data_IF_631531291296
#
_entry.id   IF_631531291296
#
_cell.length_a   1.000
_cell.length_b   1.000
_cell.length_c   1.000
_cell.angle_alpha   90.00
_cell.angle_beta   90.00
_cell.angle_gamma   90.00
#
_symmetry.space_group_name_H-M   'P 1'
#
loop_
_entity.id
_entity.type
_entity.pdbx_description
1 polymer ?
#
# COMPACT_ATOMS: atom_id res chain seq x y z
N UNK A 1 14.71 -26.59 -3.42
CA UNK A 1 16.11 -26.20 -3.33
C UNK A 1 15.99 -26.41 -1.41
N UNK A 2 16.43 -27.18 -1.06
CA UNK A 2 16.53 -26.86 0.58
C UNK A 2 17.14 -25.82 1.57
N UNK A 3 15.99 -25.44 2.49
CA UNK A 3 16.91 -23.74 3.06
C UNK A 3 17.91 -24.25 3.73
N UNK A 4 18.42 -22.94 4.06
CA UNK A 4 19.58 -23.33 5.09
C UNK A 4 19.26 -23.56 6.61
N UNK A 5 18.65 -23.75 6.90
CA UNK A 5 18.43 -24.27 7.85
C UNK A 5 17.74 -26.18 7.82
N UNK A 6 17.23 -25.91 6.52
CA UNK A 6 16.87 -27.64 6.49
C UNK A 6 17.96 -28.16 5.86
N UNK A 7 18.82 -27.68 5.54
CA UNK A 7 20.49 -28.58 5.04
C UNK A 7 21.06 -28.20 6.03
N UNK A 8 21.10 -27.69 7.30
CA UNK A 8 21.88 -28.05 9.00
C UNK A 8 21.42 -28.81 9.32
N UNK A 9 19.67 -29.29 9.25
CA UNK A 9 19.17 -30.67 9.82
C UNK A 9 19.43 -31.39 9.10
N UNK A 10 19.73 -31.34 8.15
CA UNK A 10 20.16 -32.43 7.26
C UNK A 10 21.63 -33.20 7.69
N UNK A 11 22.14 -32.39 7.74
CA UNK A 11 23.61 -32.50 8.19
C UNK A 11 24.30 -32.83 9.48
N UNK A 12 22.93 -32.31 10.63
CA UNK A 12 22.97 -32.95 11.51
C UNK A 12 22.34 -34.27 11.90
N UNK A 13 21.28 -34.69 10.77
CA UNK A 13 20.38 -35.85 10.66
C UNK A 13 21.89 -37.05 10.21
N UNK A 14 22.69 -37.18 9.62
CA UNK A 14 23.54 -37.35 8.92
C UNK A 14 24.33 -38.40 9.58
N UNK A 15 24.50 -38.09 11.22
CA UNK A 15 25.14 -38.83 12.40
C UNK A 15 24.34 -40.07 12.54
N UNK A 16 22.79 -40.13 12.16
CA UNK A 16 21.89 -41.19 12.22
C UNK A 16 21.37 -42.10 10.84
N UNK A 17 22.11 -42.95 10.43
CA UNK A 17 22.00 -43.53 9.12
C UNK A 17 20.84 -44.41 8.66
N UNK A 18 20.12 -44.58 10.06
CA UNK A 18 18.41 -45.11 9.91
C UNK A 18 17.40 -44.00 9.35
N UNK A 19 17.55 -42.68 8.96
CA UNK A 19 16.83 -41.71 8.96
C UNK A 19 17.41 -41.32 7.14
N UNK A 20 17.92 -42.09 6.74
CA UNK A 20 18.62 -42.37 5.32
C UNK A 20 18.51 -43.58 4.52
N UNK A 21 17.80 -43.09 3.35
CA UNK A 21 17.64 -44.66 2.30
C UNK A 21 18.07 -43.54 1.23
N UNK A 22 19.43 -44.33 0.95
CA UNK A 22 20.22 -43.75 0.16
C UNK A 22 20.56 -42.46 0.20
N UNK A 23 20.34 -41.21 -0.49
CA UNK A 23 20.47 -40.05 -0.18
C UNK A 23 19.33 -39.10 0.06
N UNK A 24 18.48 -40.18 -0.30
CA UNK A 24 16.39 -39.64 0.89
C UNK A 24 16.49 -39.73 2.19
N UNK A 25 16.25 -38.40 3.04
CA UNK A 25 15.96 -38.34 4.20
C UNK A 25 14.44 -38.65 4.75
N UNK A 26 14.41 -40.10 5.29
CA UNK A 26 13.29 -40.62 5.47
C UNK A 26 12.41 -39.51 6.65
N UNK A 27 11.91 -38.57 6.52
CA UNK A 27 11.18 -37.24 7.10
C UNK A 27 10.31 -38.42 7.84
N UNK A 28 9.12 -38.72 7.77
CA UNK A 28 8.75 -39.91 8.42
C UNK A 28 8.64 -40.67 9.69
N UNK A 29 10.27 -41.51 9.41
CA UNK A 29 11.09 -41.81 10.53
C UNK A 29 11.02 -40.76 11.31
N UNK A 30 12.27 -39.65 11.28
CA UNK A 30 12.48 -38.52 12.24
C UNK A 30 11.59 -37.65 12.84
N UNK A 31 10.39 -38.02 12.36
CA UNK A 31 9.23 -37.54 12.91
C UNK A 31 8.84 -38.24 14.15
N UNK A 32 8.72 -39.43 14.06
CA UNK A 32 8.03 -40.43 14.67
C UNK A 32 9.12 -40.70 16.25
N UNK A 33 10.48 -40.51 16.12
CA UNK A 33 11.09 -40.22 17.19
C UNK A 33 11.18 -38.71 17.57
N UNK A 34 11.06 -37.94 17.33
CA UNK A 34 10.35 -36.64 17.48
C UNK A 34 9.25 -36.75 18.25
N UNK A 35 8.35 -37.39 18.04
CA UNK A 35 7.17 -37.40 18.97
C UNK A 35 6.90 -38.68 20.34
N UNK A 36 8.03 -39.36 19.74
CA UNK A 36 8.48 -40.23 21.21
C UNK A 36 9.49 -39.43 21.69
N UNK A 37 9.86 -38.55 21.82
CA UNK A 37 11.02 -37.60 22.74
C UNK A 37 12.49 -38.49 22.35
N UNK A 38 12.98 -38.89 21.60
CA UNK A 38 14.30 -39.61 21.29
C UNK A 38 15.35 -38.50 21.52
N UNK A 39 16.20 -38.88 22.74
CA UNK A 39 16.95 -38.09 23.48
C UNK A 39 18.47 -37.70 22.99
N UNK A 40 18.76 -38.41 22.21
CA UNK A 40 20.10 -38.93 21.50
C UNK A 40 19.32 -37.72 19.95
N UNK A 41 18.50 -37.72 19.25
CA UNK A 41 17.57 -37.30 18.73
C UNK A 41 18.31 -35.48 18.82
N UNK A 42 16.79 -35.29 19.86
CA UNK A 42 16.56 -33.97 20.52
C UNK A 42 18.11 -33.26 20.59
N UNK A 43 19.22 -34.41 21.42
CA UNK A 43 19.93 -33.66 22.01
C UNK A 43 20.87 -33.37 20.54
N UNK A 44 20.98 -34.13 20.13
CA UNK A 44 21.74 -33.41 18.12
C UNK A 44 21.65 -32.47 17.47
N UNK A 45 19.90 -32.37 17.78
CA UNK A 45 19.37 -30.85 17.27
C UNK A 45 19.63 -29.75 18.05
N UNK A 46 19.58 -29.82 19.22
CA UNK A 46 20.07 -28.87 20.00
C UNK A 46 21.35 -28.46 20.41
N UNK A 47 22.49 -29.17 19.77
CA UNK A 47 23.68 -28.50 19.72
C UNK A 47 23.63 -27.55 19.01
N UNK A 48 23.02 -27.15 17.84
CA UNK A 48 22.76 -26.42 16.77
C UNK A 48 22.37 -24.80 17.23
N UNK A 49 22.96 -24.32 17.79
CA UNK A 49 22.39 -22.89 17.72
C UNK A 49 21.37 -22.43 17.71
N UNK A 50 21.09 -22.03 16.30
CA UNK A 50 19.61 -21.24 15.56
C UNK A 50 18.47 -22.48 15.58
N UNK A 51 18.88 -23.60 15.95
CA UNK A 51 17.81 -24.63 16.37
C UNK A 51 17.33 -24.55 17.45
N UNK A 52 18.16 -24.18 18.45
CA UNK A 52 18.41 -23.99 20.10
C UNK A 52 17.98 -22.48 20.45
N UNK A 53 17.64 -21.78 19.96
CA UNK A 53 17.20 -20.43 19.78
C UNK A 53 15.93 -20.34 19.36
N UNK A 54 15.49 -20.64 18.25
CA UNK A 54 14.34 -20.79 17.86
C UNK A 54 13.10 -21.88 18.25
N UNK A 55 13.68 -22.75 18.61
CA UNK A 55 12.70 -24.23 19.00
C UNK A 55 12.80 -24.72 20.11
N UNK A 56 13.22 -23.73 21.31
CA UNK A 56 13.21 -23.96 22.48
C UNK A 56 12.60 -23.04 23.73
N UNK A 57 11.96 -23.38 24.90
CA UNK A 57 11.17 -22.44 25.69
C UNK A 57 12.33 -22.84 26.86
N UNK A 58 12.68 -22.01 27.72
CA UNK A 58 13.01 -21.79 29.29
C UNK A 58 12.06 -21.54 30.36
N UNK A 59 12.04 -22.39 30.57
CA UNK A 59 11.18 -22.09 31.87
C UNK A 59 11.87 -22.67 33.08
N UNK A 60 12.28 -22.05 34.00
CA UNK A 60 13.16 -21.30 34.90
C UNK A 60 14.54 -21.67 34.53
N UNK A 61 15.17 -23.58 34.96
CA UNK A 61 16.46 -23.99 34.32
C UNK A 61 16.86 -24.69 33.46
N UNK A 62 15.27 -25.00 33.23
CA UNK A 62 15.38 -26.25 32.09
C UNK A 62 14.95 -25.35 30.70
N UNK A 63 15.47 -26.35 29.50
CA UNK A 63 15.72 -25.97 28.43
C UNK A 63 14.33 -26.72 27.87
N UNK A 64 12.89 -26.50 27.54
CA UNK A 64 11.74 -27.51 26.74
C UNK A 64 12.08 -26.70 25.14
N UNK A 65 12.12 -28.01 24.73
CA UNK A 65 11.72 -28.58 22.77
C UNK A 65 10.70 -28.30 22.53
N UNK A 66 10.56 -27.50 21.52
CA UNK A 66 9.14 -27.45 20.76
C UNK A 66 8.92 -28.51 19.74
N UNK A 67 8.81 -29.22 20.13
CA UNK A 67 8.82 -30.51 19.22
C UNK A 67 7.71 -30.48 18.09
N UNK A 68 6.63 -29.88 18.36
CA UNK A 68 5.68 -29.55 17.28
C UNK A 68 5.59 -28.84 16.28
N UNK A 69 6.22 -27.33 16.47
CA UNK A 69 6.62 -26.51 15.58
C UNK A 69 7.88 -27.26 15.11
N UNK A 70 8.65 -27.85 15.74
CA UNK A 70 10.02 -28.79 14.54
C UNK A 70 9.94 -29.14 13.74
N UNK A 71 8.92 -30.81 14.28
CA UNK A 71 7.78 -31.54 13.26
C UNK A 71 7.42 -30.67 12.12
N UNK A 72 7.03 -29.31 11.99
CA UNK A 72 6.08 -28.75 10.88
C UNK A 72 6.99 -28.44 10.09
N UNK A 73 8.02 -28.50 10.46
CA UNK A 73 9.79 -28.09 9.30
C UNK A 73 9.95 -29.23 8.26
N UNK A 74 10.02 -30.25 8.84
CA UNK A 74 10.33 -31.72 8.50
C UNK A 74 8.96 -32.26 7.55
N UNK A 75 7.75 -31.57 8.03
CA UNK A 75 6.56 -31.90 6.79
C UNK A 75 6.95 -31.29 5.22
N UNK A 76 7.22 -29.78 5.32
CA UNK A 76 6.87 -29.02 4.21
C UNK A 76 8.50 -29.53 3.22
N UNK A 77 8.30 -29.33 1.89
CA UNK A 77 8.81 -29.62 0.71
C UNK A 77 8.77 -28.37 0.40
N UNK A 78 10.20 -28.07 -0.43
CA UNK A 78 10.10 -27.46 -1.88
C UNK A 78 9.62 -25.94 -1.27
N UNK A 79 9.93 -24.90 -0.92
CA UNK A 79 9.38 -23.57 0.08
C UNK A 79 9.22 -22.41 -0.97
N UNK A 80 9.93 -22.64 -2.18
CA UNK A 80 10.46 -21.26 -2.75
C UNK A 80 10.21 -21.11 -4.31
N UNK A 81 10.21 -22.12 -4.53
CA UNK A 81 10.05 -22.41 -6.35
C UNK A 81 9.54 -21.00 -6.92
N UNK A 82 8.29 -20.60 -6.66
CA UNK A 82 7.77 -19.50 -7.70
C UNK A 82 7.29 -18.41 -6.41
N UNK A 83 7.06 -18.33 -5.71
CA UNK A 83 6.33 -17.30 -4.85
C UNK A 83 6.73 -17.00 -3.41
N UNK A 84 7.24 -16.36 -3.06
CA UNK A 84 7.49 -15.96 -1.45
C UNK A 84 6.80 -14.53 -0.94
N UNK A 85 6.62 -14.40 0.41
CA UNK A 85 5.88 -13.32 0.82
C UNK A 85 6.39 -12.95 1.93
N UNK A 86 6.61 -11.77 3.18
CA UNK A 86 7.35 -11.57 4.02
C UNK A 86 6.47 -10.76 4.51
N UNK A 87 5.82 -11.15 6.35
CA UNK A 87 4.86 -10.41 6.97
C UNK A 87 5.72 -10.00 7.77
N UNK A 88 5.29 -8.39 8.63
CA UNK A 88 5.97 -8.21 9.46
C UNK A 88 4.81 -8.28 10.68
N UNK A 89 5.65 -8.87 11.41
CA UNK A 89 4.94 -9.34 12.94
C UNK A 89 4.55 -8.29 13.90
N UNK A 90 2.84 -8.59 13.98
CA UNK A 90 2.19 -6.94 14.51
C UNK A 90 1.96 -7.98 15.43
N UNK A 91 2.89 -7.76 16.86
CA UNK A 91 1.89 -8.20 18.14
C UNK A 91 0.52 -7.72 18.49
N UNK A 92 -0.40 -8.03 19.09
CA UNK A 92 -1.49 -8.37 19.65
C UNK A 92 -2.00 -9.00 20.58
N UNK A 93 -2.79 -8.97 21.21
CA UNK A 93 -3.93 -10.03 22.23
C UNK A 93 -5.35 -10.27 21.44
N UNK A 94 -5.06 -11.75 21.19
CA UNK A 94 -6.11 -12.54 20.62
C UNK A 94 -7.15 -12.98 21.20
N UNK A 95 -8.22 -13.62 21.68
CA UNK A 95 -9.28 -14.22 22.07
C UNK A 95 -9.63 -15.15 21.21
N UNK A 96 -10.18 -15.87 21.05
CA UNK A 96 -10.18 -17.31 20.11
C UNK A 96 -9.90 -16.41 18.77
N UNK A 97 -9.09 -16.11 18.25
CA UNK A 97 -8.73 -16.03 16.80
C UNK A 97 -9.20 -14.04 16.56
N UNK A 98 -9.64 -13.31 17.52
CA UNK A 98 -9.93 -12.54 17.44
C UNK A 98 -9.11 -11.48 18.29
N UNK A 99 -9.07 -9.99 17.64
CA UNK A 99 -8.09 -9.22 18.55
C UNK A 99 -9.18 -8.89 19.57
N UNK A 100 -8.38 -8.48 21.07
CA UNK A 100 -9.02 -7.73 21.97
C UNK A 100 -8.96 -6.20 21.79
N UNK A 101 -9.52 -5.90 20.97
CA UNK A 101 -9.94 -4.48 20.92
C UNK A 101 -11.65 -4.00 20.62
N UNK A 102 -12.00 -3.35 21.80
CA UNK A 102 -13.35 -3.04 22.27
C UNK A 102 -14.21 -1.90 21.43
N UNK A 103 -13.14 -1.99 20.22
CA UNK A 103 -14.05 -0.91 19.23
C UNK A 103 -14.46 -2.14 17.78
N UNK A 104 -15.65 -1.56 17.39
CA UNK A 104 -16.18 -2.05 16.52
C UNK A 104 -15.54 -1.94 15.56
N UNK A 105 -14.25 -1.80 15.16
CA UNK A 105 -13.69 -0.80 13.73
C UNK A 105 -13.53 -2.51 12.74
N UNK A 106 -13.56 -2.57 12.31
CA UNK A 106 -13.31 -4.00 10.75
C UNK A 106 -11.50 -4.21 10.68
N UNK A 107 -11.31 -4.48 11.50
CA UNK A 107 -9.62 -5.25 11.35
C UNK A 107 -9.52 -6.17 10.50
N UNK A 108 -8.25 -6.30 9.55
CA UNK A 108 -8.03 -7.45 8.61
C UNK A 108 -7.12 -8.28 9.81
N UNK A 109 -8.12 -9.43 10.05
CA UNK A 109 -6.92 -10.19 10.68
C UNK A 109 -6.03 -11.15 9.37
N UNK A 110 -4.67 -11.29 8.90
CA UNK A 110 -3.67 -12.10 8.77
C UNK A 110 -3.69 -13.55 9.91
N UNK A 111 -4.14 -14.59 10.02
CA UNK A 111 -4.03 -15.88 10.77
C UNK A 111 -2.51 -16.08 9.56
N UNK A 112 -2.09 -16.87 10.39
CA UNK A 112 -0.17 -17.24 10.76
C UNK A 112 0.43 -16.16 10.34
N UNK A 113 0.39 -14.97 10.94
CA UNK A 113 1.35 -13.96 10.88
C UNK A 113 2.75 -14.27 10.82
N UNK A 114 3.18 -15.04 11.46
CA UNK A 114 4.58 -16.03 11.24
C UNK A 114 4.85 -17.06 10.40
N UNK A 115 4.14 -16.16 9.12
CA UNK A 115 4.49 -17.55 8.02
C UNK A 115 4.69 -16.80 6.72
N UNK A 116 5.29 -17.27 5.67
CA UNK A 116 5.27 -16.97 4.53
C UNK A 116 3.99 -17.85 3.64
N UNK A 117 3.51 -17.07 2.71
CA UNK A 117 2.62 -17.20 1.73
C UNK A 117 3.21 -18.08 0.70
N UNK A 118 3.10 -19.07 0.02
CA UNK A 118 2.88 -19.80 -1.10
C UNK A 118 1.52 -19.70 -1.64
N UNK A 119 1.82 -18.56 -2.78
CA UNK A 119 0.38 -18.60 -3.55
C UNK A 119 0.90 -18.23 -4.95
N UNK A 120 0.06 -18.79 -6.35
CA UNK A 120 0.81 -18.73 -7.45
C UNK A 120 1.35 -17.24 -8.01
N UNK A 121 2.26 -17.02 -8.40
CA UNK A 121 2.36 -15.61 -9.01
C UNK A 121 2.58 -15.43 -10.61
N UNK A 122 2.69 -16.76 -11.18
CA UNK A 122 3.27 -16.88 -12.75
C UNK A 122 1.53 -17.14 -13.09
N UNK A 123 1.09 -17.10 -14.61
CA UNK A 123 -0.08 -17.60 -15.37
C UNK A 123 -0.29 -19.31 -15.10
N UNK A 124 0.52 -19.98 -14.97
CA UNK A 124 0.74 -21.62 -15.07
C UNK A 124 0.44 -21.69 -13.65
N UNK A 125 0.44 -21.28 -12.36
CA UNK A 125 -0.23 -21.64 -11.25
C UNK A 125 -1.38 -20.97 -11.00
N UNK A 126 -2.23 -20.83 -12.08
CA UNK A 126 -3.29 -20.79 -12.18
C UNK A 126 -4.54 -21.42 -11.52
N UNK A 127 -5.23 -21.68 -10.30
CA UNK A 127 -5.75 -22.95 -9.18
C UNK A 127 -4.90 -23.53 -8.45
N UNK A 128 -3.64 -23.24 -8.26
CA UNK A 128 -2.28 -23.53 -6.94
C UNK A 128 -3.22 -22.78 -6.03
N UNK A 129 -3.20 -24.12 -4.58
CA UNK A 129 -3.63 -24.16 -3.17
C UNK A 129 -2.59 -22.80 -2.51
N UNK A 130 -3.47 -22.16 -1.86
CA UNK A 130 -2.60 -21.66 -1.05
C UNK A 130 -1.69 -22.30 0.11
N UNK A 131 -0.81 -22.51 0.24
CA UNK A 131 0.20 -23.04 1.68
C UNK A 131 0.86 -22.34 2.32
N UNK A 132 0.82 -22.15 3.63
CA UNK A 132 1.23 -20.66 4.63
C UNK A 132 2.41 -21.71 5.32
N UNK A 133 3.90 -21.27 5.41
CA UNK A 133 4.56 -21.87 5.85
C UNK A 133 4.97 -20.83 7.42
N UNK A 134 5.99 -21.90 8.12
CA UNK A 134 6.86 -21.02 9.12
C UNK A 134 7.70 -19.99 8.91
N UNK A 135 7.71 -18.73 8.93
CA UNK A 135 8.52 -17.45 8.69
C UNK A 135 10.36 -17.82 9.21
N UNK A 136 10.51 -18.54 10.34
CA UNK A 136 11.40 -18.72 10.86
C UNK A 136 12.16 -19.38 9.43
N UNK A 137 11.55 -20.37 9.19
CA UNK A 137 12.21 -21.52 8.08
C UNK A 137 12.63 -20.68 7.07
N UNK A 138 12.13 -19.80 6.67
CA UNK A 138 12.00 -18.65 5.43
C UNK A 138 12.77 -17.86 5.72
N UNK A 139 13.05 -17.48 6.93
CA UNK A 139 13.68 -15.91 7.21
C UNK A 139 15.08 -15.25 6.40
N UNK A 140 15.91 -16.26 6.32
CA UNK A 140 17.09 -16.32 5.54
C UNK A 140 17.24 -16.26 4.52
N UNK A 141 16.22 -16.87 3.49
CA UNK A 141 16.12 -17.12 2.18
C UNK A 141 14.90 -15.91 1.98
N UNK A 142 14.38 -14.95 2.42
CA UNK A 142 13.50 -14.05 2.37
C UNK A 142 14.56 -12.81 2.33
N UNK A 143 15.17 -12.65 3.70
CA UNK A 143 16.35 -11.62 3.95
C UNK A 143 17.26 -11.54 2.35
N UNK A 144 18.11 -12.85 2.58
CA UNK A 144 18.87 -12.82 1.15
C UNK A 144 18.04 -12.56 -0.14
N UNK A 145 17.17 -12.79 -0.18
CA UNK A 145 16.31 -12.44 -1.62
C UNK A 145 15.54 -11.21 -1.52
N UNK A 146 15.34 -10.37 -0.36
CA UNK A 146 15.09 -8.83 -0.37
C UNK A 146 15.92 -7.97 -0.38
N UNK A 147 17.51 -8.53 -0.37
CA UNK A 147 18.13 -7.52 0.05
C UNK A 147 18.56 -6.96 -0.99
N UNK A 148 19.00 -5.60 -1.30
CA UNK A 148 19.27 -4.88 -2.53
C UNK A 148 20.11 -5.74 -3.80
N UNK A 149 19.88 -5.52 -4.79
CA UNK A 149 20.22 -6.30 -6.13
C UNK A 149 21.25 -5.01 -6.66
N UNK A 150 22.14 -5.96 -7.73
CA UNK A 150 22.68 -4.73 -8.26
C UNK A 150 21.92 -5.43 -9.97
N UNK A 151 21.90 -4.06 -10.60
CA UNK A 151 20.94 -3.83 -11.31
C UNK A 151 22.18 -4.28 -12.82
N UNK A 152 21.61 -5.20 -13.74
CA UNK A 152 22.70 -5.42 -14.91
C UNK A 152 21.90 -5.25 -16.29
N UNK A 153 22.98 -5.08 -17.13
CA UNK A 153 22.31 -4.71 -18.72
C UNK A 153 21.87 -3.43 -18.44
N UNK A 154 22.46 -2.30 -17.79
CA UNK A 154 21.85 -0.73 -17.76
C UNK A 154 22.35 0.14 -19.32
N UNK A 155 21.23 0.70 -19.30
CA UNK A 155 21.31 1.78 -20.84
C UNK A 155 20.92 2.96 -20.71
N UNK A 156 21.24 3.75 -21.26
CA UNK A 156 21.06 5.13 -20.99
C UNK A 156 20.21 5.35 -22.46
N UNK A 157 18.97 6.24 -22.71
CA UNK A 157 18.47 6.76 -23.86
C UNK A 157 18.33 8.09 -23.58
N UNK A 158 19.08 8.64 -24.56
CA UNK A 158 19.10 10.31 -24.94
C UNK A 158 18.90 10.54 -26.13
N UNK A 159 19.19 11.74 -26.55
CA UNK A 159 18.75 12.37 -27.70
C UNK A 159 20.09 12.27 -29.10
N UNK A 160 20.96 11.31 -28.32
CA UNK A 160 21.96 10.94 -29.19
C UNK A 160 22.20 9.25 -29.24
N UNK A 161 21.20 8.62 -28.61
CA UNK A 161 21.06 7.17 -28.93
C UNK A 161 20.91 6.18 -27.53
N UNK A 162 21.59 5.49 -27.39
CA UNK A 162 21.67 4.11 -26.83
C UNK A 162 23.27 4.12 -26.62
N UNK A 163 23.50 4.09 -24.94
CA UNK A 163 24.82 3.85 -24.40
C UNK A 163 24.46 3.06 -22.98
N UNK A 164 25.42 1.96 -22.95
CA UNK A 164 25.91 1.51 -21.65
C UNK A 164 26.30 2.69 -20.96
N UNK A 165 25.82 2.23 -19.42
CA UNK A 165 26.58 3.10 -18.45
C UNK A 165 26.53 2.37 -17.36
N UNK A 166 27.40 2.44 -15.99
CA UNK A 166 27.96 1.49 -14.97
C UNK A 166 27.08 2.72 -13.90
N UNK A 167 26.55 3.66 -14.08
CA UNK A 167 26.05 4.74 -12.92
C UNK A 167 24.91 5.35 -13.63
N UNK A 168 23.69 5.70 -12.65
CA UNK A 168 23.20 6.61 -12.70
C UNK A 168 22.94 7.89 -12.10
N UNK A 169 22.28 9.17 -12.53
CA UNK A 169 22.43 10.63 -11.58
C UNK A 169 20.97 10.19 -11.17
N UNK A 170 20.41 11.21 -9.87
CA UNK A 170 18.99 11.50 -9.40
C UNK A 170 18.19 12.27 -10.70
N UNK A 171 18.80 12.87 -11.64
CA UNK A 171 18.15 13.38 -12.81
C UNK A 171 17.61 12.81 -13.57
N UNK A 172 18.17 11.14 -13.86
CA UNK A 172 17.96 10.46 -14.36
C UNK A 172 16.45 9.79 -14.66
N UNK A 173 15.16 9.19 -15.60
CA UNK A 173 14.49 8.72 -15.47
C UNK A 173 14.72 7.45 -15.42
N UNK A 174 14.03 6.34 -14.31
CA UNK A 174 14.45 4.76 -14.31
C UNK A 174 13.16 3.91 -14.87
N UNK A 175 13.63 3.12 -15.72
CA UNK A 175 13.14 1.85 -15.85
C UNK A 175 13.64 0.67 -15.81
N UNK A 176 13.07 0.29 -14.59
CA UNK A 176 13.80 -1.01 -13.90
C UNK A 176 12.77 -2.31 -14.56
N UNK A 177 13.25 -3.17 -15.23
CA UNK A 177 12.43 -4.33 -15.86
C UNK A 177 13.15 -5.63 -14.49
N UNK A 178 11.82 -6.42 -14.09
CA UNK A 178 12.31 -7.52 -13.44
C UNK A 178 11.26 -7.61 -12.34
N UNK A 179 11.11 -8.23 -11.28
CA UNK A 179 10.06 -8.76 -10.26
C UNK A 179 10.14 -7.24 -9.07
N UNK A 180 8.96 -6.33 -9.24
CA UNK A 180 8.68 -5.21 -8.84
C UNK A 180 9.29 -4.67 -7.15
N UNK A 181 8.62 -6.34 -6.22
CA UNK A 181 8.78 -6.34 -5.17
C UNK A 181 10.59 -6.37 -4.40
N UNK A 182 11.12 -6.75 -5.05
CA UNK A 182 13.32 -7.00 -5.59
C UNK A 182 13.58 -5.39 -5.57
N UNK A 183 12.55 -5.23 -7.27
CA UNK A 183 13.17 -3.62 -7.82
C UNK A 183 12.89 -2.98 -6.26
N UNK A 184 11.83 -2.62 -5.40
CA UNK A 184 11.54 -1.68 -4.67
C UNK A 184 12.03 -1.86 -3.80
N UNK A 185 12.84 -3.31 -3.01
CA UNK A 185 13.57 -3.29 -2.36
C UNK A 185 15.39 -2.61 -2.39
N UNK A 186 15.25 -3.15 -3.76
CA UNK A 186 16.98 -2.41 -4.00
C UNK A 186 16.38 -0.54 -4.12
N UNK A 187 15.96 -0.47 -4.67
CA UNK A 187 15.55 1.22 -4.49
C UNK A 187 15.65 1.83 -2.44
N UNK A 188 15.00 1.36 -2.15
CA UNK A 188 14.99 1.51 -1.01
C UNK A 188 16.58 2.65 0.01
N UNK A 189 17.72 1.61 -0.44
CA UNK A 189 18.40 2.16 0.23
C UNK A 189 19.22 3.73 -0.32
N UNK A 190 18.66 3.77 -1.65
CA UNK A 190 19.17 5.45 -2.34
C UNK A 190 17.55 6.52 -1.95
N UNK A 191 16.05 5.59 -1.95
CA UNK A 191 14.86 6.57 -2.12
C UNK A 191 14.42 6.52 -1.09
N UNK A 192 14.69 5.76 0.31
CA UNK A 192 13.89 5.53 1.07
C UNK A 192 13.40 7.13 1.87
N UNK A 193 11.97 7.88 1.83
CA UNK A 193 11.77 9.02 2.61
C UNK A 193 12.09 10.26 1.32
N UNK A 194 12.04 9.62 0.33
CA UNK A 194 12.40 10.62 -0.52
C UNK A 194 11.68 10.89 -2.07
N UNK A 195 10.55 9.84 -2.29
CA UNK A 195 9.32 9.87 -3.56
C UNK A 195 8.17 10.84 -2.47
N UNK A 196 7.94 11.62 -3.66
CA UNK A 196 6.90 12.36 -3.72
C UNK A 196 5.39 12.09 -3.85
N UNK A 197 5.72 11.06 -5.07
CA UNK A 197 4.11 11.13 -5.46
C UNK A 197 4.84 9.38 -6.28
N UNK A 198 3.83 8.27 -5.44
CA UNK A 198 3.62 7.17 -6.17
C UNK A 198 1.79 6.90 -6.74
N UNK A 199 2.48 5.98 -8.02
CA UNK A 199 1.01 5.54 -8.95
C UNK A 199 1.48 4.28 -9.25
N UNK A 200 0.19 3.28 -8.73
CA UNK A 200 0.27 2.24 -9.30
C UNK A 200 -0.88 1.71 -9.69
N UNK A 201 -1.03 0.92 -10.91
CA UNK A 201 -1.64 0.13 -11.55
C UNK A 201 -1.86 -1.23 -11.36
N UNK A 202 -1.93 -1.97 -10.42
CA UNK A 202 -1.99 -3.48 -10.15
C UNK A 202 -2.41 -4.22 -11.03
N UNK A 203 -2.49 -5.83 -10.93
CA UNK A 203 -3.47 -6.83 -11.85
C UNK A 203 -4.68 -6.64 -10.22
N UNK A 204 -6.01 -6.13 -11.37
CA UNK A 204 -7.07 -6.59 -10.52
C UNK A 204 -7.88 -7.57 -9.99
N UNK A 205 -7.02 -8.53 -10.48
CA UNK A 205 -7.16 -9.77 -10.05
C UNK A 205 -8.71 -10.52 -11.26
N UNK A 206 -8.75 -9.99 -11.78
CA UNK A 206 -10.26 -10.24 -12.61
C UNK A 206 -10.24 -11.76 -13.48
N UNK A 207 -9.37 -12.24 -13.49
CA UNK A 207 -9.21 -13.54 -14.34
C UNK A 207 -9.91 -13.57 -15.62
N UNK A 208 -9.11 -12.64 -16.33
CA UNK A 208 -9.46 -12.40 -17.41
C UNK A 208 -8.37 -11.94 -18.71
N UNK A 209 -7.37 -12.32 -17.85
CA UNK A 209 -5.97 -11.25 -18.82
C UNK A 209 -5.08 -11.77 -19.61
N UNK A 210 -4.81 -11.12 -20.45
CA UNK A 210 -4.07 -11.40 -21.42
C UNK A 210 -2.07 -11.20 -21.16
N UNK A 211 -2.52 -10.39 -20.13
CA UNK A 211 -1.02 -10.34 -20.08
C UNK A 211 -0.09 -11.76 -19.59
N UNK A 212 1.13 -11.78 -19.44
CA UNK A 212 2.23 -12.54 -19.12
C UNK A 212 2.32 -13.09 -17.36
N UNK A 213 0.73 -12.38 -16.53
CA UNK A 213 1.19 -12.78 -14.81
C UNK A 213 0.20 -13.28 -14.61
N UNK A 214 -0.20 -13.88 -13.43
CA UNK A 214 -1.30 -14.19 -12.70
C UNK A 214 -2.45 -13.41 -12.33
N UNK A 215 -3.62 -13.45 -13.16
CA UNK A 215 -4.96 -12.20 -12.25
C UNK A 215 -5.65 -13.03 -11.93
N UNK A 216 -5.07 -14.42 -11.29
CA UNK A 216 -6.30 -15.36 -11.00
C UNK A 216 -5.79 -15.96 -9.36
N UNK A 217 -5.31 -14.52 -8.73
CA UNK A 217 -5.13 -14.97 -7.41
C UNK A 217 -6.12 -15.27 -6.52
N UNK A 218 -5.48 -16.15 -5.49
CA UNK A 218 -6.81 -16.39 -4.64
C UNK A 218 -6.76 -15.44 -3.58
N UNK A 219 -7.74 -14.70 -3.25
CA UNK A 219 -7.86 -13.38 -2.46
C UNK A 219 -6.94 -13.17 -1.43
N UNK A 220 -6.36 -14.01 -0.26
CA UNK A 220 -5.46 -13.91 0.51
C UNK A 220 -3.88 -13.77 -0.39
N UNK A 221 -3.87 -14.52 -0.90
CA UNK A 221 -2.48 -13.87 -2.32
C UNK A 221 -2.69 -13.20 -2.81
N UNK A 222 -3.51 -12.20 -3.33
CA UNK A 222 -3.58 -11.29 -4.08
C UNK A 222 -3.32 -10.04 -2.26
N UNK A 223 -3.84 -10.21 -1.83
CA UNK A 223 -4.07 -9.36 -0.66
C UNK A 223 -2.45 -9.59 -0.25
N UNK A 224 -1.52 -10.25 0.10
CA UNK A 224 -0.31 -10.41 0.58
C UNK A 224 0.50 -9.96 -0.59
N UNK A 225 0.24 -9.84 -1.60
CA UNK A 225 1.10 -9.62 -2.75
C UNK A 225 0.99 -7.73 -2.54
N UNK A 226 -0.23 -7.09 -2.61
CA UNK A 226 0.18 -6.20 -2.27
C UNK A 226 0.23 -5.45 -1.21
N UNK A 227 0.25 -5.83 -0.27
CA UNK A 227 0.76 -5.62 1.77
C UNK A 227 2.35 -5.44 1.39
N UNK A 228 2.67 -6.04 0.97
CA UNK A 228 4.38 -6.05 0.79
C UNK A 228 5.22 -5.10 -0.25
N UNK A 229 4.33 -4.71 -1.12
CA UNK A 229 4.68 -3.78 -2.06
C UNK A 229 4.41 -2.51 -1.68
N UNK A 230 2.75 -2.46 -0.74
CA UNK A 230 2.18 -1.01 -0.51
C UNK A 230 3.10 -0.83 0.78
N UNK A 231 3.89 -1.67 1.89
CA UNK A 231 4.71 -1.53 2.84
C UNK A 231 5.95 -0.56 2.41
N UNK A 232 6.91 -1.61 1.56
CA UNK A 232 7.88 -0.39 0.96
C UNK A 232 7.20 0.50 -0.05
N UNK A 233 6.10 0.70 -0.50
CA UNK A 233 5.75 2.10 -1.00
C UNK A 233 5.88 3.35 -0.24
N UNK A 234 4.97 2.80 1.15
CA UNK A 234 5.08 3.67 2.35
C UNK A 234 6.39 3.88 2.94
N UNK A 235 7.53 3.38 2.81
CA UNK A 235 8.96 3.52 3.12
C UNK A 235 9.60 4.51 1.99
N UNK A 236 9.23 4.29 0.92
CA UNK A 236 9.89 5.27 -0.22
C UNK A 236 9.60 6.22 0.14
N UNK A 237 8.30 6.87 0.17
CA UNK A 237 7.27 7.96 0.30
C UNK A 237 8.20 8.96 1.13
N UNK A 238 8.59 10.63 1.13
CA UNK A 238 8.45 11.31 1.42
C UNK A 238 7.76 11.95 2.74
N UNK A 239 7.96 12.21 3.87
CA UNK A 239 6.94 12.60 5.12
C UNK A 239 5.95 13.38 4.51
N UNK A 240 5.29 14.09 2.97
CA UNK A 240 4.63 15.05 2.44
C UNK A 240 3.85 14.32 1.27
N UNK A 241 4.33 12.65 1.18
CA UNK A 241 4.36 12.08 0.03
C UNK A 241 2.84 11.40 -0.16
N UNK A 242 2.65 11.38 -1.46
CA UNK A 242 1.33 10.75 -1.74
C UNK A 242 1.31 9.18 -2.45
N UNK A 243 0.27 8.68 -2.47
CA UNK A 243 0.11 7.61 -3.19
C UNK A 243 -1.37 7.21 -4.02
N UNK A 244 -1.39 6.72 -4.96
CA UNK A 244 -2.43 6.51 -5.92
C UNK A 244 -2.52 5.12 -6.02
N UNK A 245 -3.52 4.20 -5.89
CA UNK A 245 -3.29 3.31 -6.29
C UNK A 245 -5.00 2.80 -7.40
N UNK A 246 -5.12 2.53 -8.05
CA UNK A 246 -6.06 2.27 -9.32
C UNK A 246 -6.41 0.55 -9.03
N UNK A 247 -7.79 0.72 -9.36
CA UNK A 247 -8.68 -0.68 -8.89
C UNK A 247 -9.83 -1.04 -9.80
N UNK A 248 -10.68 -2.17 -10.37
CA UNK A 248 -11.72 -2.02 -10.60
C UNK A 248 -12.47 -2.48 -9.14
N UNK A 249 -14.01 -2.42 -9.63
CA UNK A 249 -15.47 -2.95 -8.65
C UNK A 249 -14.74 -4.21 -7.80
N UNK A 250 -13.85 -5.39 -8.11
CA UNK A 250 -13.83 -6.21 -7.39
C UNK A 250 -12.68 -6.40 -6.44
N UNK A 251 -11.68 -5.21 -6.69
CA UNK A 251 -10.79 -5.09 -5.75
C UNK A 251 -10.83 -3.89 -4.79
N UNK A 252 -11.56 -3.11 -5.18
CA UNK A 252 -11.24 -2.01 -4.81
C UNK A 252 -11.65 -1.91 -2.82
N UNK A 253 -12.78 -2.61 -2.36
CA UNK A 253 -13.31 -2.61 -0.78
C UNK A 253 -12.12 -3.17 -0.49
N UNK A 254 -11.82 -4.26 -0.43
CA UNK A 254 -10.98 -4.86 0.03
C UNK A 254 -9.44 -4.10 -0.07
N UNK A 255 -9.02 -3.82 -0.84
CA UNK A 255 -7.80 -2.58 -0.97
C UNK A 255 -7.95 -1.64 -0.20
N UNK A 256 -9.17 -0.84 -0.25
CA UNK A 256 -9.39 0.35 1.01
C UNK A 256 -8.90 -0.08 2.16
N UNK A 257 -9.65 -1.24 2.50
CA UNK A 257 -9.09 -1.64 3.52
C UNK A 257 -7.65 -2.38 4.38
N UNK A 258 -7.35 -2.58 3.13
CA UNK A 258 -5.99 -2.83 3.36
C UNK A 258 -4.73 -1.57 3.24
N UNK A 259 -5.27 -0.84 2.25
CA UNK A 259 -4.48 0.68 2.68
C UNK A 259 -4.74 1.43 4.14
N UNK A 260 -6.06 1.23 4.59
CA UNK A 260 -6.60 1.90 5.70
C UNK A 260 -5.74 0.94 6.99
N UNK A 261 -4.72 -0.15 6.55
CA UNK A 261 -4.42 -0.56 7.37
C UNK A 261 -2.55 -0.02 7.59
N UNK A 262 -2.11 -0.06 6.38
CA UNK A 262 -0.66 0.56 5.98
C UNK A 262 -0.80 2.04 6.33
N UNK A 263 -1.78 2.65 5.84
CA UNK A 263 -1.66 4.42 6.21
C UNK A 263 -1.99 4.86 6.93
N UNK A 264 -3.56 3.99 7.36
CA UNK A 264 -3.82 5.04 8.37
C UNK A 264 -5.53 5.37 7.90
N UNK A 265 -6.80 5.54 8.34
CA UNK A 265 -7.55 5.59 7.97
C UNK A 265 -7.75 7.42 7.84
N UNK A 266 -7.51 8.14 8.49
CA UNK A 266 -7.35 9.13 8.77
C UNK A 266 -6.31 10.16 7.65
N UNK A 267 -5.42 8.92 6.70
CA UNK A 267 -4.67 9.55 6.05
C UNK A 267 -5.34 9.28 4.61
N UNK A 268 -6.63 8.45 4.42
CA UNK A 268 -7.51 8.79 3.22
C UNK A 268 -7.74 10.36 2.78
N UNK A 269 -7.68 10.63 1.43
CA UNK A 269 -7.99 11.31 1.19
C UNK A 269 -9.19 11.48 0.04
N UNK A 270 -9.36 10.52 -0.78
CA UNK A 270 -10.77 10.20 -1.54
C UNK A 270 -10.90 8.87 -2.31
N UNK A 271 -11.88 8.72 -2.74
CA UNK A 271 -11.89 7.78 -4.15
C UNK A 271 -12.39 8.29 -5.33
N UNK A 272 -11.33 8.12 -6.06
CA UNK A 272 -12.09 8.69 -7.76
C UNK A 272 -12.18 7.88 -8.45
N UNK A 273 -13.10 8.14 -8.86
CA UNK A 273 -13.74 7.25 -9.98
C UNK A 273 -13.47 8.05 -11.40
N UNK A 274 -12.94 7.49 -12.17
CA UNK A 274 -13.15 6.90 -13.25
C UNK A 274 -13.70 6.29 -14.48
N UNK A 275 -14.13 7.02 -15.28
CA UNK A 275 -14.90 6.83 -16.77
C UNK A 275 -14.60 5.90 -17.67
N UNK A 276 -13.92 4.98 -17.80
CA UNK A 276 -13.55 4.52 -18.75
C UNK A 276 -13.88 3.98 -20.16
N UNK A 277 -15.11 3.93 -19.91
CA UNK A 277 -15.84 3.96 -21.54
C UNK A 277 -17.44 4.58 -21.27
N UNK A 278 -17.77 5.13 -22.40
CA UNK A 278 -19.11 4.67 -22.48
C UNK A 278 -20.24 3.87 -22.73
N UNK A 279 -21.48 3.89 -22.24
CA UNK A 279 -22.72 2.89 -22.31
C UNK A 279 -22.98 2.38 -23.15
N UNK A 280 -22.44 1.86 -24.45
CA UNK A 280 -22.33 1.30 -26.28
C UNK A 280 -21.58 0.19 -26.42
N UNK A 281 -22.44 -0.16 -27.67
CA UNK A 281 -22.31 -1.27 -28.27
C UNK A 281 -21.95 -2.76 -27.35
N UNK A 282 -21.49 -3.32 -27.82
CA UNK A 282 -21.12 -4.55 -27.25
C UNK A 282 -20.96 -4.89 -25.73
N UNK A 283 -20.67 -3.68 -24.91
CA UNK A 283 -20.76 -3.86 -23.48
C UNK A 283 -22.15 -3.67 -23.03
N UNK A 284 -23.41 -2.72 -24.03
CA UNK A 284 -24.49 -3.06 -23.21
C UNK A 284 -25.26 -4.44 -23.62
N UNK A 285 -24.51 -5.28 -24.47
CA UNK A 285 -25.03 -6.39 -24.96
C UNK A 285 -25.70 -7.53 -23.90
N UNK A 286 -25.35 -7.33 -22.64
CA UNK A 286 -25.45 -7.98 -21.62
C UNK A 286 -26.38 -7.35 -20.42
N UNK A 287 -26.36 -5.75 -20.79
CA UNK A 287 -27.08 -4.88 -19.77
C UNK A 287 -28.31 -5.91 -19.18
N UNK A 288 -29.08 -7.05 -19.51
CA UNK A 288 -30.38 -7.24 -19.06
C UNK A 288 -29.65 -8.66 -17.83
N UNK A 289 -28.33 -8.84 -17.91
CA UNK A 289 -27.99 -9.75 -17.14
C UNK A 289 -27.22 -9.26 -15.79
N UNK A 290 -26.66 -7.35 -16.03
CA UNK A 290 -25.19 -7.36 -15.14
C UNK A 290 -25.41 -6.00 -15.60
N UNK A 291 -25.04 -5.02 -14.37
CA UNK A 291 -24.82 -3.61 -14.81
C UNK A 291 -23.66 -3.05 -15.62
N UNK A 292 -23.25 -2.75 -16.65
CA UNK A 292 -22.10 -2.38 -17.32
C UNK A 292 -20.98 -1.86 -16.38
N UNK A 293 -19.97 -2.62 -16.87
CA UNK A 293 -18.57 -1.82 -16.00
C UNK A 293 -17.98 -0.87 -16.51
N UNK A 294 -18.31 0.22 -16.48
CA UNK A 294 -17.69 1.79 -17.50
C UNK A 294 -16.84 2.58 -16.51
N UNK A 295 -16.53 2.20 -15.32
CA UNK A 295 -15.90 2.91 -14.22
C UNK A 295 -14.45 1.90 -13.46
N UNK A 296 -13.36 2.86 -12.90
CA UNK A 296 -12.47 2.48 -12.13
C UNK A 296 -12.22 2.87 -11.23
N UNK A 297 -11.73 2.81 -10.24
CA UNK A 297 -11.17 3.60 -8.70
C UNK A 297 -9.94 3.84 -8.99
N UNK A 298 -9.57 5.27 -8.24
CA UNK A 298 -8.37 5.70 -7.87
C UNK A 298 -8.44 5.72 -6.30
N UNK A 299 -7.45 5.15 -5.85
CA UNK A 299 -7.58 5.29 -4.05
C UNK A 299 -6.36 5.90 -3.81
N UNK A 300 -6.50 6.89 -3.07
CA UNK A 300 -5.52 7.77 -2.97
C UNK A 300 -5.38 8.31 -1.13
N UNK A 301 -4.45 8.38 -0.84
CA UNK A 301 -3.98 7.76 0.45
C UNK A 301 -2.41 9.23 0.43
N UNK A 302 -2.55 10.19 1.53
CA UNK A 302 -1.26 10.89 2.35
C UNK A 302 -0.25 9.43 3.06
N UNK A 303 1.13 9.85 3.38
CA UNK A 303 1.30 8.98 4.56
C UNK A 303 1.80 9.72 5.34
N UNK A 304 0.90 10.79 6.03
CA UNK A 304 0.53 11.71 7.15
C UNK A 304 0.05 12.67 6.85
N UNK A 305 -0.20 12.96 7.35
CA UNK A 305 -1.10 14.71 8.13
C UNK A 305 -0.49 15.44 7.55
N UNK A 306 0.93 15.65 7.19
CA UNK A 306 1.64 17.26 6.88
C UNK A 306 1.58 17.18 5.11
N UNK A 307 1.13 16.31 4.50
CA UNK A 307 0.86 16.01 3.35
C UNK A 307 0.13 17.21 2.65
N UNK A 308 0.26 17.91 1.66
CA UNK A 308 -0.56 18.78 1.22
C UNK A 308 -0.68 19.14 -0.69
N UNK A 309 -1.79 19.37 -0.91
CA UNK A 309 -1.97 18.64 -1.77
C UNK A 309 -1.79 20.41 -2.90
N UNK A 310 -1.38 20.22 -4.20
CA UNK A 310 -0.78 21.63 -4.83
C UNK A 310 -2.44 22.17 -5.62
N UNK A 311 -3.22 22.65 -5.38
CA UNK A 311 -4.38 23.29 -5.98
C UNK A 311 -4.13 23.37 -7.60
N UNK A 312 -4.72 22.94 -8.69
CA UNK A 312 -4.64 22.82 -9.38
C UNK A 312 -5.70 24.27 -10.10
N UNK A 313 -5.16 25.25 -10.34
CA UNK A 313 -5.89 26.47 -10.57
C UNK A 313 -6.35 26.71 -12.40
N UNK A 314 -8.18 26.02 -12.39
CA UNK A 314 -8.27 25.99 -14.20
C UNK A 314 -9.21 27.86 -14.36
N UNK A 315 -8.94 28.50 -15.59
CA UNK A 315 -9.07 29.57 -15.46
C UNK A 315 -10.78 29.09 -16.36
N UNK A 316 -11.85 29.62 -15.45
CA UNK A 316 -13.14 29.03 -15.91
C UNK A 316 -13.54 30.16 -17.22
N UNK A 317 -14.38 30.16 -18.23
CA UNK A 317 -14.71 30.59 -19.73
C UNK A 317 -16.07 31.43 -19.26
N UNK A 318 -16.38 30.66 -18.35
CA UNK A 318 -17.74 31.75 -17.87
C UNK A 318 -18.19 31.73 -16.24
N UNK A 319 -18.66 33.03 -15.98
CA UNK A 319 -18.83 32.96 -13.75
C UNK A 319 -19.71 31.56 -14.13
N UNK A 320 -19.13 31.43 -12.79
CA UNK A 320 -19.86 29.87 -12.04
C UNK A 320 -21.44 30.38 -11.33
N UNK A 321 -22.37 30.19 -11.96
CA UNK A 321 -24.01 30.77 -11.17
C UNK A 321 -24.22 30.05 -9.85
N UNK A 322 -23.34 29.40 -8.74
CA UNK A 322 -23.41 29.35 -7.93
C UNK A 322 -22.64 30.56 -6.84
N UNK A 323 -22.11 31.08 -7.51
CA UNK A 323 -21.56 32.55 -7.01
C UNK A 323 -22.49 34.11 -7.36
N UNK A 324 -23.97 33.81 -6.50
CA UNK A 324 -24.60 34.51 -6.63
C UNK A 324 -24.83 35.89 -5.77
N UNK A 325 -24.05 35.86 -4.55
CA UNK A 325 -24.27 37.02 -3.84
C UNK A 325 -23.13 37.70 -3.25
N UNK A 326 -23.11 38.97 -3.12
CA UNK A 326 -21.93 39.87 -3.57
C UNK A 326 -21.93 40.87 -1.67
N UNK A 327 -21.02 40.95 -1.34
CA UNK A 327 -20.65 41.31 -0.29
C UNK A 327 -20.19 43.34 -0.61
N UNK A 328 -21.46 43.64 -0.31
CA UNK A 328 -21.39 45.40 -0.08
C UNK A 328 -20.87 46.07 0.91
N UNK A 329 -20.53 47.29 0.95
CA UNK A 329 -19.58 48.05 1.53
C UNK A 329 -18.13 48.09 1.77
N UNK A 330 -17.92 47.21 1.19
CA UNK A 330 -16.37 46.82 1.17
C UNK A 330 -15.50 47.17 -0.02
N UNK A 331 -14.56 47.97 -0.50
CA UNK A 331 -13.57 47.78 -1.48
C UNK A 331 -12.43 46.46 -1.53
N UNK A 332 -11.67 46.38 -2.74
CA UNK A 332 -10.61 45.36 -2.87
C UNK A 332 -9.63 45.61 -1.55
N UNK A 333 -9.32 46.69 -1.29
CA UNK A 333 -7.88 46.79 -0.46
C UNK A 333 -8.50 46.54 0.95
N UNK A 334 -9.70 47.22 1.87
CA UNK A 334 -10.38 47.01 2.39
C UNK A 334 -10.93 45.25 2.41
N UNK A 335 -11.12 44.75 1.64
CA UNK A 335 -11.21 43.11 1.83
C UNK A 335 -9.83 42.17 1.97
N UNK A 336 -8.26 42.80 1.36
CA UNK A 336 -7.64 41.94 1.88
C UNK A 336 -7.01 42.71 3.32
N UNK A 337 -7.50 43.75 3.73
CA UNK A 337 -7.26 43.44 5.10
C UNK A 337 -7.78 43.38 6.03
N UNK A 338 -9.12 42.88 5.94
CA UNK A 338 -9.91 41.61 6.71
C UNK A 338 -9.82 40.49 6.20
N UNK A 339 -9.50 39.96 5.27
CA UNK A 339 -8.85 38.50 4.91
C UNK A 339 -7.52 38.12 5.86
N UNK A 340 -6.85 39.03 5.74
CA UNK A 340 -5.95 39.30 6.28
C UNK A 340 -5.76 38.97 8.26
N UNK A 341 -6.81 39.57 8.52
CA UNK A 341 -7.39 39.39 10.15
C UNK A 341 -7.71 38.35 10.30
N UNK A 342 -8.67 37.63 9.50
CA UNK A 342 -9.53 36.32 9.48
C UNK A 342 -8.54 35.54 9.70
N UNK A 343 -7.18 35.27 8.73
CA UNK A 343 -6.59 34.49 8.92
C UNK A 343 -5.72 34.25 9.95
N UNK A 344 -5.85 35.14 10.79
CA UNK A 344 -4.30 35.29 11.50
C UNK A 344 -5.07 33.88 12.77
N UNK A 345 -3.88 33.19 13.17
CA UNK A 345 -3.89 31.92 14.12
C UNK A 345 -4.47 32.86 15.44
N UNK A 346 -3.87 33.92 15.81
CA UNK A 346 -3.70 34.94 17.22
C UNK A 346 -4.48 36.21 16.68
N UNK A 347 -5.47 36.64 17.17
CA UNK A 347 -6.45 37.99 17.32
C UNK A 347 -5.88 38.56 18.56
N UNK A 348 -5.96 40.06 18.37
CA UNK A 348 -4.94 40.85 19.36
C UNK A 348 -7.08 41.61 19.10
N UNK A 349 -6.94 42.65 20.00
CA UNK A 349 -7.81 43.70 20.90
C UNK A 349 -8.09 44.45 19.40
N UNK A 350 -7.38 44.70 18.43
CA UNK A 350 -7.67 45.77 17.63
C UNK A 350 -7.72 44.71 16.71
N UNK A 351 -7.75 43.69 16.37
CA UNK A 351 -8.39 42.58 15.44
C UNK A 351 -9.81 42.90 15.82
N UNK A 352 -9.88 42.71 16.84
CA UNK A 352 -11.54 42.47 16.94
C UNK A 352 -12.10 43.88 16.74
N UNK A 353 -11.60 44.53 17.28
CA UNK A 353 -12.08 46.21 17.27
C UNK A 353 -12.71 46.57 15.70
N UNK A 354 -11.54 46.32 14.60
CA UNK A 354 -11.69 46.54 13.18
C UNK A 354 -12.75 45.28 12.50
N UNK A 355 -13.02 44.35 12.91
CA UNK A 355 -14.07 43.21 12.87
C UNK A 355 -15.47 44.16 13.24
N UNK A 356 -15.62 43.99 14.46
CA UNK A 356 -16.68 44.68 14.72
C UNK A 356 -17.57 45.71 13.91
N UNK A 357 -16.62 46.55 13.40
CA UNK A 357 -16.51 47.85 12.79
C UNK A 357 -17.25 47.20 11.31
N UNK A 358 -16.73 46.56 11.04
CA UNK A 358 -16.80 45.81 9.63
C UNK A 358 -18.34 44.73 9.13
N UNK A 359 -18.67 44.12 10.58
CA UNK A 359 -19.71 43.47 10.69
C UNK A 359 -20.97 44.10 10.77
N UNK A 360 -21.05 45.97 11.21
CA UNK A 360 -21.85 46.97 11.47
C UNK A 360 -21.81 47.30 9.84
N UNK A 361 -20.90 47.38 9.01
CA UNK A 361 -20.96 47.94 7.49
C UNK A 361 -21.49 47.16 6.76
N UNK A 362 -20.93 46.19 6.58
CA UNK A 362 -21.34 45.10 5.40
C UNK A 362 -22.47 44.23 5.25
N UNK A 363 -22.68 43.99 4.28
CA UNK A 363 -24.25 43.07 4.02
C UNK A 363 -24.09 42.47 2.84
N UNK A 364 -24.94 41.14 2.52
CA UNK A 364 -25.21 40.30 1.39
C UNK A 364 -26.24 40.97 0.89
N UNK A 365 -26.28 41.06 -0.05
CA UNK A 365 -27.27 41.64 -1.41
C UNK A 365 -26.65 40.26 -2.69
N UNK A 366 -27.97 39.87 -2.98
CA UNK A 366 -28.13 38.85 -4.35
C UNK A 366 -27.95 39.68 -5.49
N UNK A 367 -26.34 39.36 -6.61
CA UNK A 367 -26.56 39.41 -7.53
C UNK A 367 -27.17 40.12 -8.26
N UNK A 368 -28.46 39.72 -8.47
CA UNK A 368 -29.36 40.04 -9.40
C UNK A 368 -30.48 41.22 -8.99
N UNK A 369 -30.13 41.24 -7.81
CA UNK A 369 -30.69 42.89 -6.77
C UNK A 369 -29.65 44.03 -6.92
N UNK A 370 -28.66 43.55 -6.45
CA UNK A 370 -27.36 44.49 -6.42
C UNK A 370 -27.36 45.30 -8.02
N UNK A 371 -27.17 44.36 -9.16
CA UNK A 371 -27.15 44.95 -10.85
C UNK A 371 -28.53 44.99 -10.98
N UNK A 372 -29.46 45.45 -10.52
CA UNK A 372 -30.96 46.12 -10.80
C UNK A 372 -30.59 47.38 -9.60
N UNK A 373 -30.21 47.52 -8.44
CA UNK A 373 -30.02 48.78 -7.70
C UNK A 373 -28.96 49.80 -8.21
N UNK A 374 -27.82 49.39 -8.62
CA UNK A 374 -26.89 49.65 -9.15
C UNK A 374 -26.76 49.94 -11.01
N UNK A 375 -27.98 49.79 -11.38
CA UNK A 375 -28.17 49.61 -12.81
C UNK A 375 -27.35 49.18 -14.08
N UNK A 376 -26.67 48.47 -13.69
CA UNK A 376 -25.67 47.47 -14.69
C UNK A 376 -25.98 47.07 -15.25
N UNK A 377 -25.51 46.97 -16.82
CA UNK A 377 -26.26 46.74 -17.86
C UNK A 377 -25.73 44.87 -17.88
N UNK A 378 -27.31 44.71 -18.68
CA UNK A 378 -26.34 43.01 -18.62
C UNK A 378 -25.58 42.63 -19.35
N UNK A 379 -24.45 43.34 -20.44
CA UNK A 379 -23.35 43.37 -21.51
C UNK A 379 -22.34 43.81 -19.95
N UNK A 380 -22.35 44.28 -19.39
CA UNK A 380 -21.34 44.61 -18.51
C UNK A 380 -21.27 43.74 -16.77
N UNK A 381 -22.45 43.05 -16.89
CA UNK A 381 -22.48 42.15 -15.67
C UNK A 381 -21.42 41.04 -15.31
N UNK A 382 -21.37 40.63 -16.27
CA UNK A 382 -19.89 39.35 -16.76
C UNK A 382 -18.71 39.89 -16.06
N UNK A 383 -18.35 40.97 -17.06
CA UNK A 383 -16.90 41.93 -17.03
C UNK A 383 -16.87 42.11 -14.98
N UNK A 384 -18.20 42.76 -14.78
CA UNK A 384 -18.31 43.03 -13.34
C UNK A 384 -18.41 42.10 -12.32
N UNK A 385 -18.54 41.20 -12.64
CA UNK A 385 -18.54 39.54 -11.39
C UNK A 385 -16.86 39.31 -12.10
N UNK A 386 -16.02 39.53 -12.99
CA UNK A 386 -14.51 39.09 -12.76
C UNK A 386 -14.01 40.35 -11.95
N UNK A 387 -14.59 41.17 -12.34
CA UNK A 387 -13.66 42.32 -11.97
C UNK A 387 -14.13 42.56 -9.92
N UNK A 388 -15.09 41.88 -9.43
CA UNK A 388 -15.69 41.56 -8.22
C UNK A 388 -15.15 40.71 -7.23
N UNK A 389 -14.62 39.45 -8.01
CA UNK A 389 -14.47 38.05 -7.53
C UNK A 389 -14.06 37.71 -6.11
N UNK A 390 -13.37 38.66 -5.60
CA UNK A 390 -12.76 39.01 -4.49
C UNK A 390 -13.85 39.03 -3.55
N UNK A 391 -15.38 39.59 -3.82
CA UNK A 391 -16.74 39.92 -2.73
C UNK A 391 -17.97 39.51 -3.35
N UNK A 392 -17.37 38.34 -4.40
CA UNK A 392 -19.08 37.64 -4.62
C UNK A 392 -18.62 35.71 -3.66
N UNK A 393 -19.62 35.42 -3.45
CA UNK A 393 -19.69 34.31 -2.86
C UNK A 393 -21.29 33.62 -3.66
#
# INVERSE_FOLDING_TARGET
MDTRLMQQIKTILKAFPHYWQGEELQRNVVIEDLKSYDAMLISALLKNQKIKENYTVKAGETTIFKVQEFIDILRYKDYWADSYTKYANTIGLTSEGKYLQYNSDVVLDFPYKDCVLEGGMTKEDTGKEEVFYNNIIARDEIDTLLAPKAFVNTKKFDKDGEHDITEFSDEDNLIIKGNNLLALHSLKKRYAGKVQCIYIDPPYNTGNDSFKYNDRFNHSTWLTFMRNRLEIAKELLSEEGLIFVQCDDNQQAYLKVLLDSIFSKENFMSNIVIKMSEASGVKMSHANKRLPKLKEYILSYKKNSNSEINTLKVKKKYWDSEYNSILVGIDEDEFQKLDKIINKDIRDEKDFSLLNNYMEKLEFQGLPDYFRDNKIPKNEQEAFKWNNSYRIF
#
